data_IF_913194292891
#
_entry.id   IF_913194292891
#
_cell.length_a   1.000
_cell.length_b   1.000
_cell.length_c   1.000
_cell.angle_alpha   90.00
_cell.angle_beta   90.00
_cell.angle_gamma   90.00
#
_symmetry.space_group_name_H-M   'P 1'
#
loop_
_entity.id
_entity.type
_entity.pdbx_description
1 polymer ?
#
# COMPACT_ATOMS: atom_id res chain seq x y z
N UNK A 1 8.60 -6.13 -14.19
CA UNK A 1 7.56 -5.46 -14.01
C UNK A 1 7.34 -4.86 -13.04
N UNK A 2 5.74 -3.89 -13.12
CA UNK A 2 5.75 -3.28 -12.15
C UNK A 2 4.96 -3.83 -10.84
N UNK A 3 5.26 -4.24 -10.05
CA UNK A 3 4.58 -4.87 -8.90
C UNK A 3 4.39 -6.04 -9.46
N UNK A 4 5.23 -6.89 -10.65
CA UNK A 4 5.00 -8.37 -10.72
C UNK A 4 5.65 -8.98 -10.01
N UNK A 5 7.50 -9.33 -10.09
CA UNK A 5 8.55 -10.56 -9.23
C UNK A 5 8.54 -10.41 -7.96
N UNK A 6 8.28 -8.38 -7.51
CA UNK A 6 8.99 -7.87 -6.11
C UNK A 6 7.03 -8.74 -5.41
N UNK A 7 6.14 -8.99 -5.68
CA UNK A 7 4.83 -9.39 -5.05
C UNK A 7 5.21 -11.01 -4.77
N UNK A 8 5.76 -11.37 -5.34
CA UNK A 8 6.21 -13.03 -5.69
C UNK A 8 7.38 -13.46 -4.55
N UNK A 9 8.22 -12.06 -4.82
CA UNK A 9 9.34 -12.71 -3.59
C UNK A 9 8.68 -12.23 -2.16
N UNK A 10 8.11 -11.31 -1.96
CA UNK A 10 7.07 -10.82 -0.73
C UNK A 10 6.64 -11.88 -0.16
N UNK A 11 5.74 -13.03 -1.30
CA UNK A 11 5.00 -14.33 -1.17
C UNK A 11 6.48 -14.88 -0.70
N UNK A 12 7.50 -15.14 -1.43
CA UNK A 12 8.63 -16.68 -0.89
C UNK A 12 9.00 -15.50 0.67
N UNK A 13 8.85 -14.40 0.99
CA UNK A 13 9.47 -13.99 1.97
C UNK A 13 8.71 -14.61 3.34
N UNK A 14 7.27 -14.27 3.00
CA UNK A 14 6.47 -15.01 3.87
C UNK A 14 6.55 -16.31 4.09
N UNK A 15 6.37 -16.93 3.26
CA UNK A 15 6.31 -18.58 3.35
C UNK A 15 7.74 -19.05 4.25
N UNK A 16 8.79 -18.21 3.97
CA UNK A 16 10.11 -18.62 4.75
C UNK A 16 9.26 -18.25 6.26
N UNK A 17 8.85 -17.01 6.38
CA UNK A 17 8.71 -16.87 7.79
C UNK A 17 7.72 -17.55 8.62
N UNK A 18 6.61 -18.48 8.01
CA UNK A 18 5.52 -18.99 8.48
C UNK A 18 6.49 -20.25 8.56
N UNK A 19 7.59 -20.49 8.37
CA UNK A 19 8.24 -21.94 8.84
C UNK A 19 9.31 -21.55 9.92
N UNK A 20 9.41 -20.58 10.73
CA UNK A 20 9.81 -19.97 12.01
C UNK A 20 9.15 -20.53 12.83
N UNK A 21 9.13 -21.07 13.85
CA UNK A 21 8.70 -21.66 15.38
C UNK A 21 7.70 -20.22 16.15
N UNK A 22 8.65 -19.54 15.82
CA UNK A 22 8.06 -17.62 16.70
C UNK A 22 7.34 -16.92 15.76
N UNK A 23 7.04 -16.87 14.46
CA UNK A 23 5.95 -16.49 13.48
C UNK A 23 4.46 -17.11 13.77
N UNK A 24 3.48 -16.22 13.76
CA UNK A 24 2.05 -16.58 13.42
C UNK A 24 2.15 -16.44 12.15
N UNK A 25 2.03 -17.23 11.47
CA UNK A 25 1.49 -16.95 9.74
C UNK A 25 0.09 -16.44 9.91
N UNK A 26 -0.92 -16.59 10.36
CA UNK A 26 -2.11 -15.62 10.44
C UNK A 26 -1.83 -14.24 11.56
N UNK A 27 -0.98 -13.82 11.39
CA UNK A 27 -0.55 -12.28 11.75
C UNK A 27 0.70 -11.58 11.08
N UNK A 28 0.64 -11.60 10.33
CA UNK A 28 1.46 -10.91 9.52
C UNK A 28 0.71 -9.72 8.65
N UNK A 29 1.41 -8.66 8.63
CA UNK A 29 1.09 -7.42 8.33
C UNK A 29 2.08 -7.06 7.45
N UNK A 30 1.89 -5.79 6.10
CA UNK A 30 3.14 -5.13 5.73
C UNK A 30 2.52 -3.75 5.99
N UNK A 31 3.87 -2.96 5.67
CA UNK A 31 3.41 -1.57 5.34
C UNK A 31 4.60 -1.32 4.39
N UNK A 32 4.58 -0.10 3.93
CA UNK A 32 5.47 0.77 3.32
C UNK A 32 5.12 2.27 2.88
N UNK A 33 5.87 2.88 2.16
CA UNK A 33 5.85 4.29 1.59
C UNK A 33 6.36 4.45 0.09
N UNK A 34 5.54 5.62 -0.63
CA UNK A 34 5.99 5.43 -1.50
C UNK A 34 5.94 4.46 -2.48
N UNK A 35 7.32 3.56 -3.51
CA UNK A 35 6.93 2.31 -4.14
C UNK A 35 6.44 1.25 -2.82
N UNK A 36 6.97 1.15 -2.00
CA UNK A 36 6.89 0.52 -0.81
C UNK A 36 5.12 0.24 -0.41
N UNK A 37 4.32 1.35 -0.62
CA UNK A 37 3.55 1.53 -0.60
C UNK A 37 2.31 0.76 -1.22
N UNK A 38 3.22 1.00 -2.70
CA UNK A 38 2.57 0.87 -3.85
C UNK A 38 2.65 -0.61 -3.37
N UNK A 39 3.41 -1.42 -3.39
CA UNK A 39 3.80 -3.05 -3.51
C UNK A 39 2.52 -3.35 -2.11
N UNK A 40 2.65 -3.03 -1.05
CA UNK A 40 1.68 -3.23 0.00
C UNK A 40 0.34 -3.34 -0.71
N UNK A 41 -0.44 -2.16 -1.73
CA UNK A 41 -1.21 -2.19 -1.99
C UNK A 41 -1.37 -3.40 -3.26
N UNK A 42 -0.57 -3.87 -4.04
CA UNK A 42 -0.58 -4.57 -5.07
C UNK A 42 -0.61 -6.24 -4.41
N UNK A 43 0.12 -6.31 -2.96
CA UNK A 43 -0.14 -7.69 -2.37
C UNK A 43 -1.38 -7.96 -1.44
N UNK A 44 -1.92 -7.02 -1.13
CA UNK A 44 -3.54 -6.89 -0.53
C UNK A 44 -4.46 -7.75 -2.03
N UNK A 45 -4.05 -6.70 -3.26
CA UNK A 45 -5.09 -6.64 -4.09
C UNK A 45 -4.65 -8.20 -4.85
N UNK A 46 -3.72 -8.82 -5.12
CA UNK A 46 -2.82 -9.55 -6.21
C UNK A 46 -2.55 -11.00 -5.18
N UNK A 47 -2.58 -11.10 -3.91
CA UNK A 47 -2.74 -12.47 -2.94
C UNK A 47 -3.25 -11.83 -1.98
N UNK A 48 -4.61 -12.04 -1.69
CA UNK A 48 -5.55 -12.22 -0.62
C UNK A 48 -5.40 -12.83 0.53
N UNK A 49 -5.21 -12.81 1.92
CA UNK A 49 -4.64 -13.40 2.64
C UNK A 49 -3.42 -13.56 3.28
N UNK A 50 -2.51 -13.17 2.11
CA UNK A 50 -1.13 -13.05 2.47
C UNK A 50 -0.83 -12.37 3.37
N UNK A 51 -1.06 -11.40 3.69
CA UNK A 51 -1.36 -10.38 5.03
C UNK A 51 -2.22 -10.09 5.43
N UNK A 52 -2.61 -10.07 6.80
CA UNK A 52 -4.03 -9.68 8.09
C UNK A 52 -3.99 -8.40 7.66
N UNK A 53 -3.26 -7.67 7.50
CA UNK A 53 -2.98 -5.96 7.42
C UNK A 53 -2.21 -5.03 7.12
N UNK A 54 -2.39 -4.11 6.32
CA UNK A 54 -1.56 -3.73 5.25
C UNK A 54 -1.31 -2.23 5.29
N UNK A 55 -0.08 -1.66 5.66
CA UNK A 55 -0.45 0.26 5.27
C UNK A 55 -0.02 0.47 5.02
N UNK A 56 -0.45 1.38 3.41
CA UNK A 56 -0.02 2.06 2.31
C UNK A 56 -0.03 3.56 2.25
N UNK A 57 1.58 3.75 2.71
CA UNK A 57 1.67 5.02 2.91
C UNK A 57 2.14 5.88 1.68
N UNK A 58 1.68 6.76 1.20
CA UNK A 58 2.23 7.61 -0.23
C UNK A 58 2.11 6.46 -1.35
N UNK A 59 1.11 5.89 -1.65
CA UNK A 59 1.25 4.91 -2.63
C UNK A 59 1.27 5.28 -4.10
N UNK A 60 1.83 5.05 -5.12
CA UNK A 60 1.57 5.35 -6.64
C UNK A 60 0.18 3.94 -7.01
N UNK A 61 -1.12 4.39 -7.35
CA UNK A 61 -1.52 3.29 -7.42
C UNK A 61 -2.24 3.05 -8.72
N UNK A 62 -2.06 4.46 -9.59
CA UNK A 62 -2.40 4.41 -10.90
C UNK A 62 -0.81 5.02 -11.66
N UNK A 63 -0.66 3.92 -12.90
CA UNK A 63 0.97 4.29 -13.65
C UNK A 63 0.49 5.96 -14.42
N UNK A 64 -0.69 6.01 -14.35
CA UNK A 64 -0.94 7.82 -15.01
C UNK A 64 -0.66 9.07 -14.53
N UNK A 65 -0.18 8.32 -13.12
CA UNK A 65 0.03 10.00 -11.86
C UNK A 65 1.51 9.80 -12.03
N UNK A 66 2.42 8.51 -11.96
CA UNK A 66 3.99 8.66 -12.40
C UNK A 66 4.33 9.88 -13.38
N UNK A 67 5.33 10.52 -12.25
CA UNK A 67 6.56 11.41 -13.35
C UNK A 67 6.90 10.70 -14.54
N UNK A 68 7.13 11.86 -15.52
CA UNK A 68 7.85 10.60 -16.90
C UNK A 68 9.33 9.86 -16.82
N UNK A 69 9.77 10.64 -15.67
CA UNK A 69 10.78 9.70 -15.40
C UNK A 69 10.86 8.58 -14.88
N UNK A 70 9.61 8.26 -13.77
CA UNK A 70 9.40 6.86 -13.36
C UNK A 70 8.44 6.00 -14.31
N UNK A 71 7.95 6.50 -15.42
CA UNK A 71 7.45 5.53 -16.30
C UNK A 71 8.34 5.00 -17.55
N UNK A 72 9.54 5.37 -17.18
CA UNK A 72 10.53 5.22 -18.48
C UNK A 72 11.34 4.07 -17.36
N UNK A 73 11.31 4.37 -16.17
CA UNK A 73 12.02 2.68 -15.55
C UNK A 73 11.37 1.67 -15.53
N UNK A 74 9.40 1.75 -15.12
CA UNK A 74 8.84 0.67 -14.78
C UNK A 74 8.40 0.35 -16.23
N UNK A 75 8.15 0.56 -17.39
CA UNK A 75 7.52 0.08 -18.54
C UNK A 75 6.83 1.50 -19.34
N UNK A 76 6.98 1.37 -20.71
CA UNK A 76 5.64 2.35 -21.56
C UNK A 76 4.49 2.09 -22.00
N UNK A 77 3.42 2.83 -21.88
CA UNK A 77 2.13 2.56 -22.35
C UNK A 77 2.44 2.01 -23.80
N UNK A 78 3.02 2.39 -24.45
CA UNK A 78 3.10 1.94 -26.23
C UNK A 78 3.28 0.29 -26.29
N UNK A 79 3.99 -0.23 -24.87
CA UNK A 79 4.49 -1.61 -25.16
C UNK A 79 3.70 -2.56 -24.44
N UNK A 80 2.88 -1.59 -23.13
CA UNK A 80 2.27 -2.81 -22.43
C UNK A 80 0.59 -1.83 -21.87
N UNK A 81 0.29 -1.56 -22.74
CA UNK A 81 -0.96 -1.13 -22.57
C UNK A 81 -1.91 -1.46 -21.09
N UNK A 82 -1.65 -2.50 -20.84
CA UNK A 82 -2.90 -3.91 -19.87
C UNK A 82 -2.39 -3.29 -19.06
N UNK A 83 -0.77 -2.93 -18.92
CA UNK A 83 -0.09 -2.62 -17.61
C UNK A 83 -0.47 -1.01 -16.98
N UNK A 84 -0.78 -0.38 -17.70
CA UNK A 84 -1.60 1.05 -17.71
C UNK A 84 -2.49 1.24 -17.62
N UNK A 85 -3.88 0.07 -17.75
CA UNK A 85 -5.25 0.45 -18.38
C UNK A 85 -6.29 0.89 -17.16
N UNK A 86 -5.95 0.52 -15.56
CA UNK A 86 -6.09 1.00 -14.45
C UNK A 86 -4.86 0.52 -13.23
N UNK A 87 -3.69 0.23 -13.88
CA UNK A 87 -2.81 0.13 -11.85
C UNK A 87 -3.31 -0.69 -11.89
N UNK A 88 -3.86 -0.51 -10.04
CA UNK A 88 -3.69 -1.30 -8.94
C UNK A 88 -5.22 -1.77 -8.66
N UNK A 89 -5.90 -0.24 -9.39
CA UNK A 89 -7.29 -0.48 -9.09
C UNK A 89 -7.58 -1.41 -10.31
N UNK A 90 -7.41 -2.67 -10.90
CA UNK A 90 -8.12 -3.63 -11.65
C UNK A 90 -8.49 -4.40 -10.77
N UNK A 91 -7.42 -4.89 -9.65
CA UNK A 91 -7.59 -5.72 -8.94
C UNK A 91 -7.99 -5.62 -7.40
N UNK A 92 -8.49 -4.56 -7.33
CA UNK A 92 -8.78 -3.80 -6.24
C UNK A 92 -10.25 -4.34 -5.81
N UNK A 93 -11.34 -5.04 -6.30
CA UNK A 93 -12.10 -6.03 -5.94
C UNK A 93 -11.60 -7.50 -5.07
N UNK A 94 -10.65 -7.39 -5.21
CA UNK A 94 -10.06 -8.75 -4.75
C UNK A 94 -9.44 -8.12 -3.05
N UNK A 95 -9.65 -6.93 -2.76
CA UNK A 95 -9.08 -6.31 -1.66
C UNK A 95 -10.49 -7.71 0.00
N UNK A 96 -9.30 -8.31 0.55
CA UNK A 96 -10.16 -9.10 1.71
C UNK A 96 -9.30 -8.47 2.87
N UNK A 97 -8.47 -8.23 3.23
CA UNK A 97 -7.80 -7.55 4.57
C UNK A 97 -7.36 -6.21 4.71
N UNK A 98 -7.09 -6.22 6.08
CA UNK A 98 -7.49 -5.00 6.02
C UNK A 98 -6.65 -4.04 5.88
N UNK A 99 -6.95 -2.70 5.48
CA UNK A 99 -5.96 -1.85 4.90
C UNK A 99 -6.00 -0.21 5.26
N UNK A 100 -4.90 0.15 5.40
CA UNK A 100 -5.08 1.40 6.66
C UNK A 100 -3.84 2.07 4.80
N UNK A 101 -4.96 3.50 4.45
CA UNK A 101 -3.88 4.09 3.00
C UNK A 101 -3.81 5.41 3.85
N UNK A 102 -2.64 6.24 3.89
CA UNK A 102 -1.86 7.00 4.80
C UNK A 102 -1.08 8.46 3.16
N UNK A 103 -1.84 8.96 3.22
CA UNK A 103 -1.21 9.84 2.56
C UNK A 103 -1.18 11.77 2.73
N UNK A 104 -0.08 12.28 2.37
CA UNK A 104 0.29 13.87 2.49
C UNK A 104 -0.96 14.74 1.76
N UNK A 105 -1.46 15.41 1.44
CA UNK A 105 -2.08 16.52 0.50
C UNK A 105 -1.65 16.93 -0.34
N UNK A 106 -0.17 17.13 0.63
CA UNK A 106 0.86 18.43 -0.76
C UNK A 106 1.57 17.36 -1.14
N UNK A 107 1.61 16.02 -1.13
CA UNK A 107 2.58 15.84 -2.00
C UNK A 107 3.01 16.01 -3.61
N UNK A 108 3.88 16.13 -3.69
CA UNK A 108 4.35 16.92 -5.40
C UNK A 108 4.80 15.57 -6.20
N UNK A 109 5.01 14.68 -5.32
CA UNK A 109 5.59 12.96 -5.79
C UNK A 109 5.10 12.29 -6.23
N UNK A 110 4.18 11.90 -5.29
CA UNK A 110 3.10 10.87 -5.50
C UNK A 110 1.70 11.81 -5.33
N UNK A 111 1.61 12.22 -6.50
CA UNK A 111 -0.53 13.28 -6.06
C UNK A 111 -1.12 12.68 -5.44
N UNK A 112 -1.92 13.79 -4.03
CA UNK A 112 -2.93 12.76 -3.41
C UNK A 112 -3.89 12.28 -4.36
N UNK A 113 -4.16 12.85 -5.47
CA UNK A 113 -5.26 12.35 -6.07
C UNK A 113 -5.31 11.20 -6.45
N UNK A 114 -4.17 10.25 -6.18
CA UNK A 114 -3.88 8.61 -6.51
C UNK A 114 -4.74 8.22 -5.83
N UNK A 115 -4.29 8.69 -4.34
CA UNK A 115 -5.14 8.25 -2.85
C UNK A 115 -6.72 7.97 -3.00
N UNK A 116 -6.81 9.50 -3.58
CA UNK A 116 -8.33 9.51 -3.56
C UNK A 116 -8.82 8.84 -4.70
N UNK A 117 -8.46 8.13 -6.09
CA UNK A 117 -9.48 7.64 -6.59
C UNK A 117 -9.03 6.03 -6.56
N UNK A 118 -8.29 5.55 -5.56
CA UNK A 118 -8.26 4.56 -5.02
C UNK A 118 -9.70 4.46 -4.09
N UNK A 119 -9.61 5.20 -2.74
CA UNK A 119 -10.34 5.07 -2.17
C UNK A 119 -11.61 5.58 -2.50
N UNK A 120 -12.25 6.30 -4.01
CA UNK A 120 -13.58 5.87 -4.98
C UNK A 120 -13.82 4.73 -5.37
N UNK A 121 -12.55 3.79 -6.19
CA UNK A 121 -12.82 2.75 -5.93
C UNK A 121 -13.37 1.77 -5.27
N UNK A 122 -12.18 1.51 -3.83
CA UNK A 122 -13.08 1.07 -2.69
C UNK A 122 -14.40 1.43 -2.61
N UNK A 123 -14.84 2.35 -2.31
CA UNK A 123 -16.07 3.07 -1.80
C UNK A 123 -16.78 2.08 -2.94
N UNK A 124 -16.45 2.33 -4.22
CA UNK A 124 -17.87 1.54 -5.51
C UNK A 124 -17.93 0.36 -5.13
N UNK A 125 -17.06 -0.49 -4.71
CA UNK A 125 -16.57 -2.28 -4.44
C UNK A 125 -16.96 -2.59 -3.53
N UNK A 126 -17.67 -1.13 -2.78
CA UNK A 126 -18.05 -1.74 -0.98
C UNK A 126 -17.01 -2.52 0.11
N UNK A 127 -15.62 -2.01 -0.72
CA UNK A 127 -14.50 -2.81 0.18
C UNK A 127 -14.35 -1.69 2.06
N UNK A 128 -14.16 -2.13 2.43
CA UNK A 128 -13.72 -1.94 4.04
C UNK A 128 -11.73 -1.12 4.15
N UNK A 129 -11.80 -0.16 4.46
CA UNK A 129 -10.65 0.49 4.41
C UNK A 129 -10.66 1.71 5.73
N UNK A 130 -9.02 2.05 6.10
CA UNK A 130 -9.26 3.24 6.76
C UNK A 130 -8.58 4.14 6.17
N UNK A 131 -8.45 5.55 6.21
CA UNK A 131 -7.99 6.48 5.40
C UNK A 131 -7.55 7.80 6.29
N UNK A 132 -6.39 7.57 6.48
CA UNK A 132 -5.50 8.98 7.40
C UNK A 132 -4.79 10.01 5.94
N UNK A 133 -5.22 11.29 5.68
CA UNK A 133 -4.85 12.19 5.18
C UNK A 133 -4.31 13.37 5.82
N UNK A 134 -3.26 14.01 5.95
CA UNK A 134 -2.43 14.86 6.58
C UNK A 134 -2.21 16.16 5.71
N UNK A 135 -3.03 17.33 5.84
CA UNK A 135 -3.14 18.40 5.14
C UNK A 135 -2.28 19.45 4.59
N UNK A 136 -1.24 19.16 5.27
CA UNK A 136 0.37 20.25 5.25
C UNK A 136 1.43 19.43 5.25
N UNK A 137 1.24 17.72 5.11
CA UNK A 137 1.93 16.81 4.68
C UNK A 137 2.35 16.81 3.35
N UNK A 138 4.05 16.36 3.02
CA UNK A 138 4.64 16.29 1.62
C UNK A 138 4.52 14.60 1.60
N UNK A 139 4.91 14.33 0.95
CA UNK A 139 6.09 12.65 0.38
C UNK A 139 6.68 12.30 1.61
N UNK A 140 7.51 13.29 1.92
CA UNK A 140 8.59 12.75 3.10
C UNK A 140 7.51 13.05 4.59
N UNK A 141 6.52 12.59 4.94
CA UNK A 141 5.66 12.69 6.54
C UNK A 141 6.52 12.49 7.15
N UNK A 142 7.58 11.85 7.16
CA UNK A 142 8.00 12.02 8.54
C UNK A 142 8.95 12.99 9.11
N UNK A 143 8.40 13.95 8.43
CA UNK A 143 8.72 15.78 8.86
C UNK A 143 7.62 17.01 8.71
N UNK A 144 7.43 17.83 9.72
CA UNK A 144 7.84 17.84 10.95
C UNK A 144 7.38 16.87 11.65
N UNK A 145 8.04 16.43 12.75
CA UNK A 145 8.41 15.24 13.65
C UNK A 145 6.44 15.04 14.50
N UNK A 146 5.56 16.12 14.60
CA UNK A 146 5.14 16.04 14.81
C UNK A 146 3.96 14.92 14.02
N UNK A 147 4.02 14.86 12.66
CA UNK A 147 3.19 14.18 11.57
C UNK A 147 3.94 12.63 11.52
N UNK A 148 5.19 12.71 11.76
CA UNK A 148 5.80 10.99 12.00
C UNK A 148 5.28 11.27 13.50
N UNK A 149 4.72 11.34 14.73
CA UNK A 149 4.12 10.69 15.60
C UNK A 149 2.90 10.41 15.31
N UNK A 150 2.06 11.40 14.49
CA UNK A 150 0.78 10.67 14.43
C UNK A 150 0.72 9.70 13.63
N UNK A 151 1.66 10.14 12.52
CA UNK A 151 1.46 8.71 11.30
C UNK A 151 1.84 7.50 11.85
N UNK A 152 2.96 7.70 12.65
CA UNK A 152 3.49 6.23 13.40
C UNK A 152 2.74 5.18 13.79
N UNK A 153 1.98 6.32 15.05
CA UNK A 153 0.59 6.27 16.13
C UNK A 153 -0.39 5.18 15.11
N UNK A 154 -0.76 5.72 14.01
CA UNK A 154 -1.90 5.47 13.14
C UNK A 154 -1.33 3.92 12.90
N UNK A 155 -0.22 3.60 12.29
CA UNK A 155 0.28 2.38 11.66
C UNK A 155 0.33 1.59 12.72
N UNK A 156 0.81 1.73 14.14
CA UNK A 156 0.85 1.17 15.52
C UNK A 156 -0.74 0.68 15.78
N UNK A 157 -1.81 1.84 16.08
CA UNK A 157 -3.11 1.43 16.02
C UNK A 157 -3.57 0.28 15.15
N UNK A 158 -3.33 0.38 14.06
CA UNK A 158 -4.33 -0.43 13.18
C UNK A 158 -3.23 -1.79 13.48
N UNK A 159 -1.68 -2.03 12.98
CA UNK A 159 -1.73 -3.49 13.47
C UNK A 159 -1.92 -3.70 14.83
N UNK A 160 -1.86 -3.15 16.10
CA UNK A 160 -2.49 -3.70 17.01
C UNK A 160 -3.89 -4.22 17.32
N UNK A 161 -4.70 -3.57 16.28
CA UNK A 161 -6.16 -3.28 16.04
C UNK A 161 -6.67 -4.73 15.19
N UNK A 162 -5.64 -5.35 14.01
CA UNK A 162 -5.92 -6.45 13.13
C UNK A 162 -5.14 -7.25 13.68
N UNK A 163 -3.82 -7.57 13.99
CA UNK A 163 -2.84 -8.37 13.93
C UNK A 163 -3.05 -8.96 15.83
N UNK A 164 -3.52 -8.29 16.63
CA UNK A 164 -3.84 -8.72 17.97
C UNK A 164 -2.90 -9.59 18.27
N UNK A 165 -1.57 -8.32 18.45
CA UNK A 165 -0.17 -8.74 19.34
C UNK A 165 -0.66 -9.94 20.64
N UNK A 166 0.08 -10.62 21.12
CA UNK A 166 -0.16 -10.75 22.41
C UNK A 166 0.31 -9.90 23.19
N UNK A 167 0.26 -11.05 24.56
CA UNK A 167 0.63 -9.79 25.85
C UNK A 167 2.21 -9.54 25.45
N UNK A 168 2.67 -8.52 25.89
CA UNK A 168 4.05 -7.58 25.82
C UNK A 168 4.63 -8.26 27.22
#
# INVERSE_FOLDING_TARGET
DFAGNDIEDLESAVNYLSTLPYVDPERIGIWGSSYGGTLTIYSLFKKPGLFKAGVAGAAAVDPYFFGTDDVAIVRRPESHPEAFARGALQYADNLEDHLLIIHGMQDHVVPFKTAAVLAEELIRLGKDFDFVFVPGATHGWTRPTHYARYLFGKLIDHFDQHLEPGPQ
#
